data_IF_568721289852
#
_entry.id   IF_568721289852
#
_cell.length_a   1.000
_cell.length_b   1.000
_cell.length_c   1.000
_cell.angle_alpha   90.00
_cell.angle_beta   90.00
_cell.angle_gamma   90.00
#
_symmetry.space_group_name_H-M   'P 1'
#
loop_
_entity.id
_entity.type
_entity.pdbx_description
1 polymer ?
#
# COMPACT_ATOMS: atom_id res chain seq x y z
N UNK A 1 -60.14 42.79 8.44
CA UNK A 1 -59.58 43.56 9.61
C UNK A 1 -58.51 42.77 10.30
N UNK A 2 -56.85 43.05 9.38
CA UNK A 2 -56.08 43.05 10.53
C UNK A 2 -54.89 41.64 9.90
N UNK A 3 -54.71 41.90 9.20
CA UNK A 3 -53.49 40.98 8.55
C UNK A 3 -52.15 41.31 9.23
N UNK A 4 -51.29 40.61 9.97
CA UNK A 4 -49.44 40.79 10.75
C UNK A 4 -48.80 39.44 9.73
N UNK A 5 -47.82 40.75 8.69
CA UNK A 5 -47.08 39.94 8.07
C UNK A 5 -45.53 39.88 9.06
N UNK A 6 -45.55 38.92 9.56
CA UNK A 6 -43.90 38.43 10.29
C UNK A 6 -43.04 38.32 9.22
N UNK A 7 -41.84 39.12 9.23
CA UNK A 7 -40.82 39.03 8.08
C UNK A 7 -39.85 38.28 8.54
N UNK A 8 -39.40 37.19 7.83
CA UNK A 8 -38.42 36.32 8.27
C UNK A 8 -37.06 37.29 8.02
N UNK A 9 -35.93 37.16 8.88
CA UNK A 9 -34.81 37.13 8.90
C UNK A 9 -33.99 36.11 8.22
N UNK A 10 -33.38 36.53 7.08
CA UNK A 10 -32.57 35.70 6.71
C UNK A 10 -31.26 35.74 7.14
N UNK A 11 -30.95 34.98 8.36
CA UNK A 11 -29.23 34.96 8.88
C UNK A 11 -28.23 34.57 7.36
N UNK A 12 -28.04 35.57 7.03
CA UNK A 12 -26.59 35.95 5.69
C UNK A 12 -25.75 34.74 6.59
N UNK A 13 -24.86 34.28 6.00
CA UNK A 13 -23.56 32.80 6.29
C UNK A 13 -22.46 33.93 5.95
N UNK A 14 -22.07 34.58 6.60
CA UNK A 14 -20.67 35.01 6.87
C UNK A 14 -19.77 34.42 5.75
N UNK A 15 -18.60 35.56 5.28
CA UNK A 15 -18.24 34.93 4.38
C UNK A 15 -16.87 33.88 5.16
N UNK A 16 -17.22 32.39 4.24
CA UNK A 16 -15.65 31.48 4.80
C UNK A 16 -14.38 32.26 4.31
N UNK A 17 -13.88 32.42 5.24
CA UNK A 17 -12.58 32.23 5.38
C UNK A 17 -11.24 31.78 4.48
N UNK A 18 -11.22 31.81 3.46
CA UNK A 18 -10.64 31.11 2.91
C UNK A 18 -8.82 31.58 2.51
N UNK A 19 -8.36 31.57 4.46
CA UNK A 19 -7.13 31.84 3.95
C UNK A 19 -5.86 31.29 3.48
N UNK A 20 -5.43 32.22 2.34
CA UNK A 20 -4.23 31.58 1.58
C UNK A 20 -2.85 31.28 2.49
N UNK A 21 -2.65 29.30 1.75
CA UNK A 21 -1.86 29.67 2.55
C UNK A 21 -0.14 30.67 2.98
N UNK A 22 0.15 31.36 2.47
CA UNK A 22 1.04 32.53 1.83
C UNK A 22 0.68 33.29 3.43
N UNK A 23 -0.59 33.73 3.70
CA UNK A 23 -1.13 34.59 5.07
C UNK A 23 -0.49 34.03 6.20
N UNK A 24 -0.73 32.46 5.96
CA UNK A 24 -1.14 31.73 7.14
C UNK A 24 0.75 31.91 7.59
N UNK A 25 1.39 31.52 6.94
CA UNK A 25 3.09 31.50 7.26
C UNK A 25 3.34 33.37 8.03
N UNK A 26 2.99 34.35 7.42
CA UNK A 26 2.98 35.65 8.07
C UNK A 26 2.68 35.38 9.92
N UNK A 27 1.80 34.50 9.71
CA UNK A 27 0.89 34.31 11.34
C UNK A 27 2.54 34.02 12.21
N UNK A 28 2.63 32.59 11.65
CA UNK A 28 3.59 31.73 12.47
C UNK A 28 4.83 31.54 11.23
N UNK A 29 5.83 32.25 11.79
CA UNK A 29 6.96 32.13 10.82
C UNK A 29 7.52 31.04 11.05
N UNK A 30 7.26 30.48 12.34
CA UNK A 30 8.43 29.05 12.52
C UNK A 30 8.05 27.65 12.11
N UNK A 31 6.60 27.51 11.92
CA UNK A 31 6.20 26.17 10.92
C UNK A 31 6.56 25.37 10.10
N UNK A 32 7.69 23.94 9.94
CA UNK A 32 8.05 23.98 8.82
C UNK A 32 7.04 23.25 8.29
N UNK A 33 7.75 23.15 6.90
CA UNK A 33 6.67 22.36 5.97
C UNK A 33 7.12 21.41 5.08
N UNK A 34 6.36 20.10 4.76
CA UNK A 34 6.79 18.46 4.86
C UNK A 34 5.75 18.51 3.52
N UNK A 35 6.27 18.26 2.07
CA UNK A 35 5.55 17.95 0.94
C UNK A 35 6.01 16.27 0.96
N UNK A 36 4.68 15.24 1.12
CA UNK A 36 5.42 13.77 0.54
C UNK A 36 4.22 13.42 -0.38
N UNK A 37 5.13 12.43 -1.12
CA UNK A 37 4.71 11.83 -2.67
C UNK A 37 4.59 10.87 -2.36
N UNK A 38 3.82 10.05 -3.02
CA UNK A 38 3.72 8.24 -2.83
C UNK A 38 3.76 8.31 -4.03
N UNK A 39 4.60 6.91 -4.64
CA UNK A 39 5.02 6.28 -5.75
C UNK A 39 4.63 4.59 -5.63
N UNK A 40 3.68 4.18 -5.48
CA UNK A 40 3.60 2.79 -5.12
C UNK A 40 2.10 2.17 -5.16
N UNK A 41 2.00 1.59 -3.94
CA UNK A 41 0.87 0.92 -3.75
C UNK A 41 -0.14 1.04 -2.92
N UNK A 42 -1.36 0.82 -2.70
CA UNK A 42 -1.88 0.96 -1.04
C UNK A 42 -1.50 0.70 0.32
N UNK A 43 -0.28 -0.04 0.17
CA UNK A 43 0.66 0.12 1.42
C UNK A 43 1.24 0.99 1.80
N UNK A 44 1.95 1.64 0.69
CA UNK A 44 2.39 3.08 0.65
C UNK A 44 1.60 4.03 1.02
N UNK A 45 0.62 4.08 0.45
CA UNK A 45 -0.46 5.04 0.46
C UNK A 45 -0.92 5.00 2.03
N UNK A 46 -0.71 4.02 3.11
CA UNK A 46 -1.10 4.22 4.62
C UNK A 46 0.27 4.63 5.05
N UNK A 47 1.30 4.16 4.70
CA UNK A 47 2.31 4.19 5.15
C UNK A 47 2.84 5.86 5.10
N UNK A 48 2.76 6.30 4.26
CA UNK A 48 2.64 8.14 3.67
C UNK A 48 1.37 8.83 4.79
N UNK A 49 0.30 8.10 5.22
CA UNK A 49 -0.59 8.82 6.12
C UNK A 49 0.06 8.53 7.00
N UNK A 50 0.83 7.54 7.83
CA UNK A 50 1.37 7.57 9.41
C UNK A 50 2.67 8.55 9.02
N UNK A 51 3.35 8.58 7.94
CA UNK A 51 4.23 9.83 7.84
C UNK A 51 3.99 10.59 8.14
N UNK A 52 2.61 11.47 7.34
CA UNK A 52 2.40 12.54 7.79
C UNK A 52 2.04 12.84 9.03
N UNK A 53 1.11 12.06 9.38
CA UNK A 53 0.80 11.74 11.02
C UNK A 53 1.28 12.57 12.04
N UNK A 54 2.75 11.98 11.87
CA UNK A 54 4.08 11.57 12.83
C UNK A 54 4.60 12.75 13.05
N UNK A 55 4.69 13.70 11.19
CA UNK A 55 5.61 14.99 11.25
C UNK A 55 4.31 16.50 11.60
N UNK A 56 2.41 15.90 11.61
CA UNK A 56 1.86 17.22 11.60
C UNK A 56 2.15 16.83 13.85
N UNK A 57 1.96 15.76 14.29
CA UNK A 57 2.10 15.79 15.84
C UNK A 57 3.30 16.63 16.25
N UNK A 58 4.43 16.91 15.59
CA UNK A 58 5.70 17.21 15.45
C UNK A 58 6.04 18.65 15.00
N UNK A 59 4.35 19.60 14.70
CA UNK A 59 4.53 20.56 14.20
C UNK A 59 4.66 20.83 12.92
N UNK A 60 4.97 20.63 12.45
CA UNK A 60 4.72 20.42 10.90
C UNK A 60 3.58 20.73 9.64
N UNK A 61 3.43 21.13 8.67
CA UNK A 61 2.51 21.76 8.10
C UNK A 61 2.89 21.15 6.42
N UNK A 62 1.58 20.30 6.00
CA UNK A 62 1.30 20.06 4.65
C UNK A 62 1.71 20.72 3.52
N UNK A 63 2.71 20.94 3.17
CA UNK A 63 2.86 21.58 1.76
C UNK A 63 2.17 21.74 0.32
N UNK A 64 1.39 22.32 -0.47
CA UNK A 64 0.48 21.68 -1.09
C UNK A 64 1.57 22.22 -2.87
N UNK A 65 2.79 22.40 -2.36
CA UNK A 65 3.99 22.18 -3.78
C UNK A 65 5.02 21.98 -3.20
N UNK A 66 5.52 21.38 -4.27
CA UNK A 66 7.81 20.74 -3.81
C UNK A 66 8.38 22.03 -3.62
N UNK A 67 7.64 23.21 -3.99
CA UNK A 67 8.29 24.63 -4.56
C UNK A 67 8.45 25.49 -2.59
N UNK A 68 7.40 24.94 -1.97
CA UNK A 68 7.08 25.78 -0.93
C UNK A 68 7.75 24.87 1.01
N UNK A 69 8.11 23.61 0.08
CA UNK A 69 8.54 22.73 1.49
C UNK A 69 10.15 23.14 1.48
N UNK A 70 10.30 23.15 3.02
CA UNK A 70 11.07 22.86 3.83
C UNK A 70 11.49 21.08 3.81
N UNK A 71 10.58 19.99 3.81
CA UNK A 71 11.18 18.95 3.45
C UNK A 71 10.46 18.08 2.66
N UNK A 72 10.98 17.66 1.71
CA UNK A 72 10.62 16.50 0.16
C UNK A 72 10.84 15.35 0.87
N UNK A 73 10.04 14.32 0.62
CA UNK A 73 9.85 13.10 1.23
C UNK A 73 8.56 12.50 0.08
N UNK A 74 9.72 11.54 -0.43
CA UNK A 74 8.67 10.68 -1.59
C UNK A 74 8.90 9.38 -0.95
N UNK A 75 7.50 8.56 -1.20
CA UNK A 75 7.20 7.24 -0.59
C UNK A 75 7.71 6.43 -1.85
N UNK A 76 8.38 5.39 -1.95
CA UNK A 76 9.01 4.25 -3.34
C UNK A 76 8.21 3.15 -2.84
N UNK A 77 7.17 2.63 -4.23
CA UNK A 77 7.80 1.11 -4.04
C UNK A 77 8.72 0.24 -4.54
N UNK A 78 9.04 -0.67 -4.42
CA UNK A 78 9.51 -1.95 -5.38
C UNK A 78 9.39 -2.92 -6.05
N UNK A 79 8.08 -3.21 -5.76
CA UNK A 79 7.34 -4.17 -6.83
C UNK A 79 7.02 -4.03 -8.50
N UNK A 80 6.72 -2.24 -8.37
CA UNK A 80 6.61 -1.97 -9.87
C UNK A 80 7.65 -1.17 -10.16
N UNK A 81 8.37 -1.41 -11.43
CA UNK A 81 10.18 -0.64 -11.77
C UNK A 81 9.40 1.28 -12.14
N UNK A 82 8.46 1.19 -13.01
CA UNK A 82 8.00 2.52 -13.67
C UNK A 82 8.03 3.51 -12.03
N UNK A 83 7.64 2.64 -10.88
CA UNK A 83 7.19 3.69 -9.43
C UNK A 83 8.32 4.33 -9.37
N UNK A 84 9.69 3.36 -9.30
CA UNK A 84 11.30 3.56 -9.14
C UNK A 84 11.46 4.38 -9.89
N UNK A 85 11.67 4.42 -11.20
CA UNK A 85 12.21 5.26 -11.97
C UNK A 85 11.75 6.83 -11.90
N UNK A 86 10.21 6.87 -11.82
CA UNK A 86 9.73 8.04 -11.76
C UNK A 86 10.00 8.73 -10.83
N UNK A 87 10.10 8.27 -9.51
CA UNK A 87 10.67 8.56 -7.80
C UNK A 87 12.16 9.22 -8.09
N UNK A 88 12.76 8.20 -8.59
CA UNK A 88 14.37 8.85 -8.91
C UNK A 88 14.33 10.05 -9.89
N UNK A 89 13.94 9.94 -11.08
CA UNK A 89 14.06 10.94 -11.88
C UNK A 89 13.45 11.95 -11.31
N UNK A 90 12.85 11.79 -10.42
CA UNK A 90 11.84 13.33 -10.02
C UNK A 90 12.48 13.62 -8.71
N UNK A 91 13.24 13.05 -7.92
CA UNK A 91 14.45 13.36 -6.93
C UNK A 91 15.34 13.99 -7.64
N UNK A 92 15.73 13.94 -8.51
CA UNK A 92 17.23 14.10 -9.27
C UNK A 92 16.30 15.80 -9.86
N UNK A 93 15.23 15.71 -10.17
CA UNK A 93 14.47 17.36 -10.65
C UNK A 93 14.79 18.53 -8.99
N UNK A 94 14.04 17.66 -8.29
CA UNK A 94 14.11 18.15 -6.64
C UNK A 94 15.16 19.08 -6.28
N UNK A 95 16.21 18.42 -6.50
CA UNK A 95 18.04 18.51 -5.76
C UNK A 95 18.04 20.38 -7.11
N UNK A 96 17.59 20.76 -7.62
CA UNK A 96 17.77 21.79 -8.68
C UNK A 96 17.16 23.03 -6.90
N UNK A 97 15.95 22.52 -6.14
CA UNK A 97 15.30 23.52 -5.33
C UNK A 97 16.41 23.91 -4.38
N UNK A 98 17.85 23.51 -4.15
CA UNK A 98 18.66 23.69 -3.63
C UNK A 98 19.34 24.92 -3.90
N UNK A 99 19.36 25.16 -5.02
CA UNK A 99 19.51 26.64 -5.34
C UNK A 99 18.76 27.77 -5.16
N UNK A 100 18.05 27.49 -4.52
CA UNK A 100 16.74 28.78 -4.03
C UNK A 100 16.86 28.72 -2.94
N UNK A 101 16.79 27.67 -1.64
CA UNK A 101 16.80 26.98 -0.42
C UNK A 101 17.87 26.08 -0.63
N UNK A 102 19.01 26.58 0.23
CA UNK A 102 19.99 25.22 0.53
C UNK A 102 19.53 24.27 1.40
N UNK A 103 18.70 25.03 2.43
CA UNK A 103 18.09 23.78 3.94
C UNK A 103 17.20 22.85 3.28
N UNK A 104 16.38 23.16 2.29
CA UNK A 104 15.40 21.73 1.88
C UNK A 104 16.02 20.67 2.22
N UNK A 105 15.27 19.49 2.79
CA UNK A 105 15.25 18.31 3.30
C UNK A 105 15.64 17.42 2.25
N UNK A 106 15.94 16.22 1.81
CA UNK A 106 15.64 15.59 0.52
C UNK A 106 15.65 13.84 0.95
N UNK A 107 14.49 13.09 1.27
CA UNK A 107 14.83 11.68 1.31
C UNK A 107 13.37 11.09 0.70
N UNK A 108 13.94 9.93 0.94
CA UNK A 108 13.30 8.43 0.29
C UNK A 108 12.57 7.87 1.50
N UNK A 109 11.14 7.10 0.97
CA UNK A 109 10.91 5.85 2.33
C UNK A 109 10.32 5.20 1.23
N UNK A 110 10.00 3.92 1.91
CA UNK A 110 9.65 2.68 1.75
C UNK A 110 10.26 1.81 1.55
N UNK A 111 9.86 0.74 0.08
CA UNK A 111 10.23 -0.70 -0.15
C UNK A 111 12.03 -0.22 -1.19
N UNK A 112 11.92 1.03 -1.80
CA UNK A 112 12.85 1.27 -2.60
C UNK A 112 14.20 1.66 -1.39
N UNK A 113 13.49 2.41 -0.63
CA UNK A 113 14.55 2.90 0.25
C UNK A 113 15.10 1.55 1.45
N UNK A 114 14.18 0.81 1.97
CA UNK A 114 14.50 -0.67 2.42
C UNK A 114 15.79 -1.24 1.86
N UNK A 115 15.19 -1.76 0.12
CA UNK A 115 16.20 -2.36 -0.64
C UNK A 115 17.71 -1.72 -1.24
N UNK A 116 17.26 -0.57 -1.41
CA UNK A 116 18.82 0.18 -2.00
C UNK A 116 19.63 0.82 -0.66
N UNK A 117 18.99 1.21 0.56
CA UNK A 117 19.61 1.84 1.79
C UNK A 117 20.85 2.70 1.04
N UNK A 118 21.85 2.77 2.11
CA UNK A 118 23.20 3.42 1.77
C UNK A 118 23.51 3.48 0.20
N UNK A 119 23.22 2.55 -0.65
CA UNK A 119 23.54 2.61 -1.95
C UNK A 119 23.26 4.08 -2.92
N UNK A 120 21.65 4.45 -2.14
CA UNK A 120 20.86 5.63 -3.12
C UNK A 120 22.28 6.93 -2.92
N UNK A 121 22.78 7.00 -1.68
CA UNK A 121 23.98 8.19 -1.55
C UNK A 121 24.75 8.08 -2.44
N UNK A 122 25.47 6.83 -2.61
CA UNK A 122 26.41 6.88 -3.74
C UNK A 122 25.71 6.95 -5.04
N UNK A 123 24.18 6.76 -5.82
CA UNK A 123 23.90 6.70 -7.06
C UNK A 123 23.31 8.06 -7.37
N UNK A 124 23.17 9.13 -5.80
CA UNK A 124 21.80 10.19 -5.84
C UNK A 124 22.61 11.25 -4.62
N UNK A 125 23.97 11.73 -5.30
CA UNK A 125 24.33 12.67 -4.29
C UNK A 125 23.55 14.08 -4.06
N UNK A 126 23.27 14.03 -2.62
CA UNK A 126 22.57 15.58 -1.84
C UNK A 126 21.59 14.97 -1.49
N UNK A 127 20.91 13.13 -1.24
CA UNK A 127 19.76 12.91 -0.22
C UNK A 127 20.44 13.43 0.80
N UNK A 128 19.73 13.31 1.94
CA UNK A 128 19.44 13.56 3.68
C UNK A 128 19.45 12.96 4.05
N UNK A 129 18.37 11.61 3.91
CA UNK A 129 17.83 11.01 4.19
C UNK A 129 16.99 9.65 3.52
N UNK A 130 16.93 8.49 4.16
CA UNK A 130 16.76 7.03 3.55
C UNK A 130 16.11 6.39 4.45
N UNK A 131 14.75 5.81 4.76
CA UNK A 131 14.31 5.49 5.42
C UNK A 131 13.29 3.76 5.13
N UNK A 132 13.58 2.91 5.80
CA UNK A 132 13.17 1.81 5.50
C UNK A 132 11.44 1.19 6.11
N UNK A 133 10.90 0.12 5.89
CA UNK A 133 9.88 0.07 5.61
C UNK A 133 9.13 -0.24 7.04
N UNK A 134 10.09 -0.71 7.84
CA UNK A 134 10.33 -0.72 9.31
C UNK A 134 10.41 0.40 10.47
N UNK A 135 10.84 0.91 9.59
CA UNK A 135 11.66 2.80 10.53
C UNK A 135 10.45 3.68 10.62
N UNK A 136 8.90 3.54 10.09
CA UNK A 136 8.19 4.94 9.71
C UNK A 136 8.54 5.58 10.68
N UNK A 137 8.18 5.19 11.85
CA UNK A 137 8.03 5.49 13.46
C UNK A 137 9.29 6.83 13.73
N UNK A 138 10.26 6.32 13.25
CA UNK A 138 11.78 7.14 12.93
C UNK A 138 11.76 8.46 12.41
N UNK A 139 10.91 8.24 11.23
CA UNK A 139 11.00 9.41 10.05
C UNK A 139 10.73 10.78 10.46
N UNK A 140 9.93 11.15 11.47
CA UNK A 140 9.87 12.82 12.07
C UNK A 140 10.84 12.85 12.74
N UNK A 141 12.03 12.16 13.61
CA UNK A 141 12.96 12.35 14.27
C UNK A 141 14.23 12.67 13.46
N UNK A 142 14.14 11.79 12.44
CA UNK A 142 15.76 11.86 11.56
C UNK A 142 15.55 13.34 10.69
N UNK A 143 14.21 13.72 10.43
CA UNK A 143 13.75 14.59 9.76
C UNK A 143 14.44 15.86 10.15
N UNK A 144 14.12 15.90 11.78
CA UNK A 144 14.52 16.96 12.50
C UNK A 144 15.92 16.82 12.36
N UNK A 145 16.62 15.97 12.72
CA UNK A 145 17.87 15.52 12.71
C UNK A 145 18.83 16.71 10.92
N UNK A 146 18.04 15.76 10.11
CA UNK A 146 18.75 16.23 8.55
C UNK A 146 18.62 17.68 8.67
N UNK A 147 17.65 18.46 8.97
CA UNK A 147 17.26 20.00 9.16
C UNK A 147 17.98 20.49 9.46
N UNK A 148 18.62 20.28 11.24
CA UNK A 148 19.26 20.70 11.95
C UNK A 148 20.97 20.93 11.62
N UNK A 149 21.02 19.99 10.89
CA UNK A 149 22.84 19.50 10.07
C UNK A 149 22.41 20.37 8.92
N UNK A 150 21.44 20.69 8.30
CA UNK A 150 21.48 21.52 7.23
C UNK A 150 21.36 23.10 7.63
N UNK A 151 20.82 23.26 8.55
CA UNK A 151 20.71 24.84 9.52
C UNK A 151 22.53 24.89 9.68
N UNK A 152 22.81 24.27 10.27
CA UNK A 152 24.35 24.45 10.79
C UNK A 152 25.37 24.06 9.40
N UNK A 153 24.93 24.21 8.12
CA UNK A 153 26.25 24.48 7.09
C UNK A 153 26.50 22.44 7.35
N UNK A 154 26.27 21.62 7.72
CA UNK A 154 26.70 20.46 7.81
C UNK A 154 25.80 19.24 7.57
N UNK A 155 25.70 19.36 6.12
CA UNK A 155 24.76 18.17 5.99
C UNK A 155 24.98 16.89 6.29
N UNK A 156 24.68 15.71 6.22
CA UNK A 156 24.71 14.86 6.24
C UNK A 156 24.06 13.52 5.94
N UNK A 157 24.21 12.30 5.56
CA UNK A 157 23.14 11.20 4.89
C UNK A 157 23.02 10.53 6.25
N UNK A 158 21.71 10.28 6.69
CA UNK A 158 21.07 9.79 7.38
C UNK A 158 20.19 8.58 6.65
N UNK A 159 20.69 7.20 7.01
CA UNK A 159 19.93 6.03 6.72
C UNK A 159 19.46 4.95 7.91
N UNK A 160 18.39 4.54 7.87
CA UNK A 160 17.91 3.97 8.64
C UNK A 160 16.73 2.62 8.40
N UNK A 161 17.33 1.66 7.54
CA UNK A 161 17.04 0.49 7.13
C UNK A 161 17.04 -0.58 7.96
N UNK A 162 17.34 -1.04 8.92
CA UNK A 162 17.01 -1.87 9.82
C UNK A 162 16.08 -2.56 10.06
N UNK A 163 16.32 -4.03 10.03
CA UNK A 163 14.72 -4.57 10.54
C UNK A 163 14.47 -4.08 12.22
N UNK A 164 13.15 -4.59 12.52
CA UNK A 164 13.12 -4.05 13.83
C UNK A 164 11.31 -4.66 14.11
N UNK A 165 11.50 -5.40 15.34
CA UNK A 165 10.36 -6.37 15.91
C UNK A 165 9.75 -5.25 16.70
N UNK A 166 8.72 -5.65 16.34
CA UNK A 166 7.09 -4.65 16.72
C UNK A 166 7.04 -3.59 15.71
N UNK A 167 7.38 -3.43 14.56
CA UNK A 167 7.38 -2.08 13.75
C UNK A 167 5.81 -1.96 12.95
N UNK A 168 5.46 -3.59 13.18
CA UNK A 168 3.89 -3.29 12.10
C UNK A 168 2.80 -2.80 13.66
N UNK A 169 3.33 -2.42 14.86
CA UNK A 169 2.02 -2.02 15.93
C UNK A 169 2.55 -0.62 15.56
N UNK A 170 3.35 -0.16 14.82
CA UNK A 170 3.49 1.45 14.88
C UNK A 170 2.55 2.12 13.49
N UNK A 171 2.47 1.21 12.96
CA UNK A 171 1.10 2.17 11.74
C UNK A 171 -0.21 1.94 12.32
N UNK A 172 -0.57 3.11 13.13
CA UNK A 172 -1.77 2.96 13.56
C UNK A 172 -2.45 4.27 13.22
N UNK A 173 -2.04 5.29 12.97
CA UNK A 173 -1.99 6.98 13.48
C UNK A 173 -2.19 7.19 11.53
N UNK A 174 -4.06 7.74 11.68
CA UNK A 174 -4.96 8.40 9.95
C UNK A 174 -4.34 9.67 10.17
N UNK A 175 -4.36 10.25 8.87
CA UNK A 175 -4.61 11.59 8.55
C UNK A 175 -5.63 11.21 7.02
N UNK A 176 -6.82 11.58 8.31
CA UNK A 176 -7.95 11.74 7.04
C UNK A 176 -8.21 13.32 6.39
N UNK A 177 -9.17 13.02 5.21
CA UNK A 177 -8.88 14.03 4.27
C UNK A 177 -10.34 14.80 4.72
N UNK A 178 -11.21 15.97 4.99
CA UNK A 178 -12.36 16.44 4.89
C UNK A 178 -12.93 15.36 4.22
N UNK A 179 -14.44 15.20 5.46
CA UNK A 179 -15.61 14.05 4.61
C UNK A 179 -15.18 12.41 3.76
N UNK A 180 -13.97 12.32 4.28
CA UNK A 180 -13.42 10.56 3.83
C UNK A 180 -13.96 9.96 4.14
N UNK A 181 -14.53 8.85 3.18
CA UNK A 181 -15.39 7.85 3.73
C UNK A 181 -14.52 6.77 3.44
N UNK A 182 -14.00 6.65 3.38
CA UNK A 182 -13.11 5.31 2.97
C UNK A 182 -11.52 5.20 3.61
N UNK A 183 -11.19 3.90 4.54
CA UNK A 183 -9.84 4.27 4.83
C UNK A 183 -9.19 2.49 4.84
N UNK A 184 -7.55 2.66 4.29
CA UNK A 184 -6.57 1.38 4.32
C UNK A 184 -6.44 1.30 5.62
N UNK A 185 -6.98 0.19 6.50
CA UNK A 185 -6.03 -0.03 7.53
C UNK A 185 -4.85 -1.52 7.36
N UNK A 186 -3.63 -1.32 7.90
CA UNK A 186 -2.77 -2.30 7.50
C UNK A 186 -2.95 -3.46 8.53
N UNK A 187 -3.35 -4.97 8.41
CA UNK A 187 -3.48 -5.74 9.62
C UNK A 187 -1.96 -6.64 9.89
N UNK A 188 -1.26 -6.84 9.10
CA UNK A 188 0.10 -7.30 8.65
C UNK A 188 1.18 -6.80 7.76
N UNK A 189 2.46 -6.97 7.89
CA UNK A 189 3.42 -6.52 7.55
C UNK A 189 4.16 -8.00 7.29
N UNK A 190 4.83 -7.45 5.86
CA UNK A 190 5.72 -8.97 5.92
C UNK A 190 4.95 -10.23 4.64
N UNK A 191 6.29 -10.78 4.43
CA UNK A 191 6.06 -12.49 3.75
C UNK A 191 6.76 -13.62 3.75
N UNK A 192 6.54 -14.29 4.29
CA UNK A 192 7.29 -15.52 4.14
C UNK A 192 7.14 -16.60 3.04
N UNK A 193 6.33 -16.38 2.16
CA UNK A 193 6.14 -16.65 0.76
C UNK A 193 7.28 -16.59 -0.21
N UNK A 194 7.30 -17.70 -0.87
CA UNK A 194 9.01 -17.88 -1.58
C UNK A 194 8.33 -17.73 -3.32
N UNK A 195 7.75 -16.84 -3.48
CA UNK A 195 7.30 -16.44 -4.87
C UNK A 195 8.36 -15.92 -5.37
N UNK A 196 8.93 -16.97 -6.35
CA UNK A 196 10.29 -16.66 -6.76
C UNK A 196 10.66 -15.29 -7.80
N UNK A 197 9.83 -14.58 -8.09
CA UNK A 197 9.77 -13.10 -8.68
C UNK A 197 9.49 -11.75 -7.89
N UNK A 198 9.19 -12.53 -6.12
CA UNK A 198 8.61 -11.33 -5.45
C UNK A 198 9.73 -11.02 -4.50
N UNK A 199 9.73 -9.41 -4.52
CA UNK A 199 10.41 -8.69 -3.71
C UNK A 199 10.31 -8.42 -2.45
N UNK A 200 9.08 -8.72 -1.91
CA UNK A 200 8.25 -8.28 -0.55
C UNK A 200 9.36 -9.08 0.48
N UNK A 201 9.68 -10.03 0.41
CA UNK A 201 10.34 -10.85 1.26
C UNK A 201 11.88 -9.54 1.90
N UNK A 202 12.34 -9.52 1.13
CA UNK A 202 13.31 -8.25 1.52
C UNK A 202 13.46 -7.11 1.74
N UNK A 203 12.23 -6.06 1.25
CA UNK A 203 11.88 -4.90 1.45
C UNK A 203 10.76 -4.96 2.62
N UNK A 204 10.35 -6.12 2.91
CA UNK A 204 8.74 -5.93 4.08
C UNK A 204 9.25 -6.29 5.53
N UNK A 205 10.39 -7.67 4.93
CA UNK A 205 10.96 -8.80 6.10
C UNK A 205 9.82 -9.44 5.99
N UNK A 206 9.95 -10.75 7.44
CA UNK A 206 9.08 -11.62 7.92
C UNK A 206 7.87 -11.27 8.25
N UNK A 207 6.99 -12.28 8.08
CA UNK A 207 5.15 -11.95 8.20
C UNK A 207 5.50 -11.80 9.73
N UNK A 208 4.40 -10.42 9.99
CA UNK A 208 3.90 -9.95 11.21
C UNK A 208 2.56 -9.74 11.37
N UNK A 209 1.80 -9.94 12.38
CA UNK A 209 0.37 -9.70 12.30
C UNK A 209 0.04 -8.88 13.41
N UNK A 210 -0.80 -8.03 13.26
CA UNK A 210 -1.47 -6.67 14.51
C UNK A 210 -2.14 -7.76 15.09
N UNK A 211 -2.69 -7.65 16.64
CA UNK A 211 -3.89 -7.62 17.55
C UNK A 211 -4.47 -7.44 17.00
N UNK A 212 -6.04 -8.76 17.14
CA UNK A 212 -6.89 -8.25 16.11
C UNK A 212 -8.01 -7.01 16.97
N UNK A 213 -7.70 -7.22 18.69
CA UNK A 213 -8.20 -6.07 19.35
C UNK A 213 -7.79 -4.60 18.74
N UNK A 214 -6.28 -4.26 18.52
CA UNK A 214 -5.97 -3.06 18.41
C UNK A 214 -6.30 -2.63 16.81
N UNK A 215 -6.91 -3.77 15.54
CA UNK A 215 -7.70 -3.61 14.26
C UNK A 215 -8.82 -2.89 14.52
N UNK A 216 -9.44 -3.86 15.77
CA UNK A 216 -10.88 -3.44 15.88
C UNK A 216 -11.02 -1.92 16.72
N UNK A 217 -9.86 -1.43 17.14
CA UNK A 217 -10.21 -0.18 17.82
C UNK A 217 -9.55 0.66 16.87
N UNK A 218 -8.84 0.73 16.36
CA UNK A 218 -8.39 1.73 15.51
C UNK A 218 -9.96 1.70 13.93
N UNK A 219 -10.45 0.50 13.83
CA UNK A 219 -11.11 1.02 12.57
C UNK A 219 -12.62 1.46 13.39
N UNK A 220 -13.12 1.25 14.48
CA UNK A 220 -14.05 1.69 15.67
C UNK A 220 -13.32 3.61 15.42
N UNK A 221 -12.36 3.61 15.76
CA UNK A 221 -11.92 5.14 16.06
C UNK A 221 -12.13 5.75 14.30
N UNK A 222 -11.84 4.91 13.18
CA UNK A 222 -12.03 5.84 12.20
C UNK A 222 -13.69 5.88 11.38
N UNK A 223 -14.83 4.97 11.93
CA UNK A 223 -15.63 4.91 11.56
C UNK A 223 -16.12 6.16 12.51
N UNK A 224 -15.83 5.98 14.05
CA UNK A 224 -16.71 7.66 14.53
C UNK A 224 -15.96 9.16 13.80
N UNK A 225 -15.53 9.02 13.18
CA UNK A 225 -14.49 10.37 12.45
C UNK A 225 -15.41 10.26 11.08
N UNK A 226 -16.25 9.39 10.36
CA UNK A 226 -16.86 9.52 9.49
C UNK A 226 -16.65 8.15 8.41
N UNK A 227 -15.54 7.65 8.42
CA UNK A 227 -15.10 6.20 7.57
C UNK A 227 -16.39 5.54 7.44
N UNK A 228 -16.68 4.87 6.36
CA UNK A 228 -18.22 4.00 5.88
C UNK A 228 -17.76 2.52 5.19
N UNK A 229 -16.53 2.82 4.84
CA UNK A 229 -15.54 1.35 4.09
C UNK A 229 -13.96 1.45 4.35
N UNK A 230 -13.72 0.12 4.72
CA UNK A 230 -12.69 -0.04 5.16
C UNK A 230 -11.71 -1.25 4.62
N UNK A 231 -11.02 -0.65 3.91
CA UNK A 231 -9.93 -1.92 2.99
C UNK A 231 -8.84 -2.42 4.11
N UNK A 232 -8.85 -3.95 3.89
CA UNK A 232 -7.67 -4.51 4.95
C UNK A 232 -6.26 -4.70 4.00
N UNK A 233 -5.67 -4.13 4.83
CA UNK A 233 -3.60 -4.37 3.94
C UNK A 233 -3.06 -5.58 4.31
N UNK A 234 -2.53 -6.70 3.38
CA UNK A 234 -1.21 -6.83 3.75
C UNK A 234 -0.85 -7.77 2.79
N UNK A 235 0.13 -8.69 2.62
CA UNK A 235 1.31 -9.01 1.54
C UNK A 235 0.37 -10.24 1.11
N UNK A 236 0.01 -10.89 2.16
CA UNK A 236 -0.97 -11.91 2.23
C UNK A 236 -2.05 -11.90 3.26
N UNK A 237 -2.78 -11.34 2.91
CA UNK A 237 -4.14 -10.63 4.05
C UNK A 237 -4.65 -11.79 4.61
N UNK A 238 -5.16 -12.56 3.61
CA UNK A 238 -6.15 -14.03 3.82
C UNK A 238 -5.03 -14.71 4.85
N UNK A 239 -3.66 -14.79 4.55
CA UNK A 239 -3.39 -15.62 6.19
C UNK A 239 -2.33 -14.52 7.59
N UNK A 240 -3.29 -13.87 7.51
CA UNK A 240 -3.38 -12.92 8.84
C UNK A 240 -3.07 -13.81 10.04
N UNK A 241 -2.77 -13.65 10.93
CA UNK A 241 -2.55 -14.30 12.17
C UNK A 241 -2.28 -15.41 12.25
N UNK A 242 -1.36 -16.14 11.39
CA UNK A 242 -1.61 -17.83 11.05
C UNK A 242 -0.10 -18.32 11.70
N UNK A 243 0.64 -17.63 12.17
CA UNK A 243 2.05 -17.54 12.93
C UNK A 243 1.48 -17.42 14.64
N UNK A 244 0.95 -16.22 14.89
CA UNK A 244 0.88 -15.81 16.03
C UNK A 244 -0.33 -15.81 16.83
N UNK A 245 -1.57 -16.10 16.38
CA UNK A 245 -2.85 -16.14 16.55
C UNK A 245 -3.55 -17.58 16.68
N UNK A 246 -4.05 -18.17 17.34
CA UNK A 246 -4.74 -20.00 17.50
C UNK A 246 -5.98 -19.63 16.56
N UNK A 247 -5.78 -20.69 15.83
CA UNK A 247 -7.43 -21.10 15.54
C UNK A 247 -8.26 -21.47 16.27
N UNK A 248 -9.56 -20.73 16.20
CA UNK A 248 -10.62 -21.24 17.47
C UNK A 248 -12.07 -21.34 16.89
N UNK A 249 -12.29 -22.39 17.24
CA UNK A 249 -13.67 -23.17 16.74
C UNK A 249 -13.73 -23.65 14.84
N UNK A 250 -12.34 -23.88 14.72
CA UNK A 250 -12.30 -24.15 13.42
C UNK A 250 -12.15 -23.14 12.33
N UNK A 251 -11.64 -21.43 12.74
CA UNK A 251 -12.16 -20.14 12.25
C UNK A 251 -10.84 -19.90 12.09
N UNK A 252 -9.97 -19.80 11.16
CA UNK A 252 -8.57 -19.05 10.92
C UNK A 252 -8.51 -17.71 11.46
N UNK A 253 -7.33 -16.93 11.79
CA UNK A 253 -6.92 -15.72 12.58
C UNK A 253 -7.82 -14.54 11.67
N UNK A 254 -7.49 -14.51 10.38
CA UNK A 254 -8.40 -13.62 9.45
C UNK A 254 -9.34 -13.35 9.24
N UNK A 255 -10.47 -14.76 9.35
CA UNK A 255 -12.35 -15.54 9.83
C UNK A 255 -12.60 -14.34 10.88
N UNK A 256 -11.46 -14.42 12.38
CA UNK A 256 -11.95 -14.53 13.31
C UNK A 256 -12.38 -12.76 13.32
N UNK A 257 -11.01 -12.20 12.62
CA UNK A 257 -11.02 -10.43 12.30
C UNK A 257 -12.25 -9.73 11.52
N UNK A 258 -12.34 -10.72 10.64
CA UNK A 258 -13.73 -10.77 9.59
C UNK A 258 -14.84 -10.46 10.64
N UNK A 259 -14.93 -11.49 11.54
CA UNK A 259 -15.92 -11.45 12.24
C UNK A 259 -16.27 -10.45 13.42
N UNK A 260 -15.03 -9.87 14.14
CA UNK A 260 -14.91 -9.28 14.84
C UNK A 260 -15.32 -7.02 14.28
N UNK A 261 -14.81 -7.36 13.02
CA UNK A 261 -14.88 -5.99 12.17
C UNK A 261 -16.63 -6.33 12.11
N UNK A 262 -17.18 -7.16 11.56
CA UNK A 262 -18.79 -7.44 11.48
C UNK A 262 -19.77 -6.19 12.36
N UNK A 263 -19.05 -6.61 13.70
CA UNK A 263 -19.51 -6.07 14.82
C UNK A 263 -19.36 -4.54 14.61
N UNK A 264 -18.64 -4.16 13.93
CA UNK A 264 -18.37 -2.60 14.53
C UNK A 264 -19.31 -1.65 13.55
N UNK A 265 -20.32 -1.21 14.67
CA UNK A 265 -21.63 -0.29 14.23
C UNK A 265 -21.06 0.67 13.83
N UNK A 266 -21.57 1.24 12.26
CA UNK A 266 -21.07 2.40 11.62
C UNK A 266 -20.63 1.74 10.78
N UNK A 267 -19.62 1.03 10.51
CA UNK A 267 -18.99 0.51 9.34
C UNK A 267 -19.91 -0.27 8.12
N UNK A 268 -20.36 0.03 7.26
CA UNK A 268 -21.06 -0.19 5.77
C UNK A 268 -20.46 -1.03 5.35
N UNK A 269 -18.75 -1.33 4.76
CA UNK A 269 -18.29 -1.94 3.83
C UNK A 269 -17.07 -2.49 4.17
N UNK A 270 -16.52 -3.80 4.28
CA UNK A 270 -15.45 -4.55 4.16
C UNK A 270 -14.88 -4.86 3.05
N UNK A 271 -13.32 -4.83 2.94
CA UNK A 271 -12.87 -5.32 1.78
C UNK A 271 -11.90 -5.80 2.08
N UNK A 272 -10.63 -6.35 1.42
CA UNK A 272 -9.48 -6.81 1.75
C UNK A 272 -8.71 -7.10 0.29
N UNK A 273 -7.44 -6.76 0.41
CA UNK A 273 -6.43 -6.86 -1.05
C UNK A 273 -5.40 -7.50 -1.04
N UNK A 274 -4.66 -8.23 -2.35
CA UNK A 274 -3.39 -9.30 -1.92
C UNK A 274 -4.19 -10.83 -1.02
N UNK A 275 -4.96 -11.30 -1.42
CA UNK A 275 -5.79 -12.38 -0.60
C UNK A 275 -4.49 -13.34 -1.72
N UNK A 276 -4.01 -14.69 -1.35
CA UNK A 276 -3.54 -15.74 -2.25
C UNK A 276 -4.36 -16.84 -1.85
N UNK A 277 -4.08 -17.68 -2.83
CA UNK A 277 -5.07 -18.92 -2.98
C UNK A 277 -5.04 -19.93 -2.41
N UNK A 278 -3.74 -20.34 -2.23
CA UNK A 278 -3.84 -21.24 -0.39
C UNK A 278 -4.30 -20.74 0.40
N UNK A 279 -4.48 -19.10 0.76
CA UNK A 279 -5.24 -18.76 2.17
C UNK A 279 -6.90 -18.76 2.09
N UNK A 280 -7.68 -19.09 0.69
CA UNK A 280 -8.68 -19.40 0.77
C UNK A 280 -9.25 -20.84 1.25
N UNK A 281 -8.98 -20.31 2.27
CA UNK A 281 -9.76 -21.53 3.06
C UNK A 281 -11.72 -22.18 3.36
N UNK A 282 -12.19 -22.90 3.52
CA UNK A 282 -13.86 -23.40 3.48
C UNK A 282 -14.25 -21.77 4.43
N UNK A 283 -13.75 -22.14 5.50
CA UNK A 283 -14.21 -20.89 6.64
C UNK A 283 -14.03 -19.73 6.08
N UNK A 284 -12.87 -19.46 5.33
CA UNK A 284 -12.96 -17.85 4.47
C UNK A 284 -14.10 -18.11 3.46
N UNK A 285 -13.91 -18.86 2.63
CA UNK A 285 -15.05 -19.15 1.39
C UNK A 285 -16.66 -18.49 1.91
N UNK A 286 -16.87 -19.35 3.04
CA UNK A 286 -18.03 -19.39 3.76
C UNK A 286 -18.30 -17.69 4.65
N UNK A 287 -17.45 -16.96 4.72
CA UNK A 287 -17.65 -15.83 4.84
C UNK A 287 -18.52 -14.93 3.64
N UNK A 288 -18.63 -15.42 2.88
CA UNK A 288 -19.44 -14.74 1.21
C UNK A 288 -20.30 -15.07 1.33
N UNK A 289 -21.53 -14.29 1.25
CA UNK A 289 -22.87 -14.33 1.64
C UNK A 289 -23.28 -14.88 3.13
N UNK A 290 -22.64 -14.53 3.86
CA UNK A 290 -22.79 -14.75 5.23
C UNK A 290 -22.45 -13.54 6.57
N UNK A 291 -21.27 -12.58 5.81
CA UNK A 291 -21.20 -11.31 6.44
C UNK A 291 -21.62 -10.13 5.52
N UNK A 292 -22.54 -9.24 6.35
CA UNK A 292 -23.24 -8.09 5.07
C UNK A 292 -22.54 -7.32 4.95
N UNK A 293 -21.36 -7.14 5.78
CA UNK A 293 -20.28 -5.86 5.58
C UNK A 293 -19.14 -6.18 4.48
N UNK A 294 -18.65 -7.66 4.47
CA UNK A 294 -17.56 -8.14 3.40
C UNK A 294 -18.57 -7.95 2.08
N UNK A 295 -17.81 -7.00 1.19
CA UNK A 295 -18.10 -6.91 -0.17
C UNK A 295 -18.15 -7.71 -1.00
N UNK A 296 -19.14 -8.26 -1.94
CA UNK A 296 -19.22 -9.22 -2.90
C UNK A 296 -17.98 -9.27 -3.78
N UNK A 297 -16.98 -8.93 -3.57
CA UNK A 297 -15.92 -8.58 -4.16
C UNK A 297 -14.25 -9.49 -4.04
N UNK A 298 -14.29 -9.95 -4.68
CA UNK A 298 -12.91 -10.97 -4.53
C UNK A 298 -11.42 -10.94 -5.59
N UNK A 299 -10.77 -9.76 -5.37
CA UNK A 299 -9.49 -9.89 -5.96
C UNK A 299 -8.31 -10.62 -5.23
N UNK A 300 -8.07 -11.85 -6.74
CA UNK A 300 -7.19 -13.08 -6.28
C UNK A 300 -6.27 -13.43 -7.43
N UNK A 301 -5.41 -12.76 -6.81
CA UNK A 301 -4.20 -12.83 -8.18
C UNK A 301 -3.77 -14.36 -8.60
N UNK A 302 -4.25 -14.83 -9.69
CA UNK A 302 -3.70 -16.25 -10.20
C UNK A 302 -2.40 -16.31 -10.86
N UNK A 303 -1.63 -15.43 -11.15
CA UNK A 303 -0.54 -15.06 -11.45
C UNK A 303 -0.22 -16.18 -13.30
N UNK A 304 -0.67 -17.08 -13.47
CA UNK A 304 -0.38 -17.82 -14.42
C UNK A 304 -1.58 -18.76 -15.04
N UNK A 305 -2.07 -19.46 -15.63
CA UNK A 305 -2.99 -20.41 -15.80
C UNK A 305 -1.82 -22.30 -15.87
N UNK A 306 -0.79 -21.72 -16.26
CA UNK A 306 0.30 -23.01 -16.09
C UNK A 306 0.63 -23.81 -15.05
N UNK A 307 0.10 -24.84 -14.95
CA UNK A 307 0.67 -25.65 -13.54
C UNK A 307 2.44 -25.75 -13.29
N UNK A 308 2.83 -25.90 -14.83
CA UNK A 308 4.15 -25.80 -14.63
C UNK A 308 5.05 -24.55 -14.05
N UNK A 309 4.33 -23.10 -14.92
CA UNK A 309 4.77 -22.16 -14.66
C UNK A 309 3.98 -21.36 -12.94
N UNK A 310 3.01 -21.97 -12.67
CA UNK A 310 2.91 -21.85 -10.84
C UNK A 310 3.47 -22.39 -10.27
N UNK A 311 4.24 -23.72 -10.90
CA UNK A 311 4.96 -24.13 -10.26
C UNK A 311 7.03 -23.45 -9.48
N UNK A 312 7.18 -23.17 -10.82
CA UNK A 312 8.15 -21.98 -11.53
C UNK A 312 8.15 -20.65 -10.20
N UNK A 313 7.25 -20.30 -10.57
CA UNK A 313 6.93 -19.06 -9.50
C UNK A 313 7.04 -19.20 -8.36
N UNK A 314 6.29 -20.51 -7.63
CA UNK A 314 6.66 -20.96 -6.23
C UNK A 314 5.10 -20.29 -5.71
N UNK A 315 4.06 -20.47 -6.74
CA UNK A 315 2.63 -20.27 -5.65
C UNK A 315 2.12 -21.40 -4.94
N UNK A 316 2.41 -22.58 -5.02
CA UNK A 316 2.02 -24.00 -4.43
C UNK A 316 0.59 -24.58 -4.32
N UNK A 317 0.32 -24.08 -5.26
CA UNK A 317 -1.17 -24.26 -6.00
C UNK A 317 -1.09 -24.82 -7.96
N UNK A 318 -2.40 -25.18 -7.84
CA UNK A 318 -2.50 -25.67 -9.33
C UNK A 318 -3.75 -24.80 -10.22
N UNK A 319 -4.11 -24.63 -11.57
CA UNK A 319 -5.09 -24.21 -11.90
C UNK A 319 -6.21 -24.93 -11.68
N UNK A 320 -6.38 -25.80 -11.39
CA UNK A 320 -7.33 -26.81 -10.86
C UNK A 320 -8.06 -25.93 -9.34
N UNK A 321 -6.72 -26.02 -8.48
CA UNK A 321 -7.21 -25.46 -7.36
C UNK A 321 -7.71 -24.34 -7.46
N UNK A 322 -7.39 -23.47 -8.24
CA UNK A 322 -8.05 -22.45 -8.29
C UNK A 322 -9.02 -22.19 -9.13
N UNK A 323 -9.18 -22.70 -9.93
CA UNK A 323 -10.79 -23.08 -10.48
C UNK A 323 -12.22 -23.50 -9.41
N UNK A 324 -11.17 -24.26 -8.24
CA UNK A 324 -12.26 -25.28 -7.35
C UNK A 324 -12.41 -24.03 -6.46
N UNK A 325 -11.56 -23.32 -5.67
CA UNK A 325 -11.72 -22.05 -4.77
C UNK A 325 -13.18 -21.34 -5.70
N UNK A 326 -12.68 -20.27 -7.00
CA UNK A 326 -13.60 -19.48 -7.58
C UNK A 326 -15.21 -20.21 -7.96
N UNK A 327 -14.81 -21.71 -7.96
CA UNK A 327 -16.61 -22.00 -8.11
C UNK A 327 -17.17 -22.20 -6.84
N UNK A 328 -16.58 -22.80 -5.88
CA UNK A 328 -17.27 -22.48 -4.32
C UNK A 328 -17.55 -21.21 -3.81
N UNK A 329 -16.66 -20.16 -4.25
CA UNK A 329 -16.75 -18.69 -3.64
C UNK A 329 -18.31 -18.39 -4.67
N UNK A 330 -18.41 -18.53 -6.15
CA UNK A 330 -19.38 -18.24 -6.90
C UNK A 330 -20.54 -19.19 -6.30
N UNK A 331 -20.55 -20.30 -5.90
CA UNK A 331 -22.12 -20.76 -5.29
C UNK A 331 -22.12 -20.11 -3.89
N UNK A 332 -21.94 -19.68 -3.28
CA UNK A 332 -22.17 -18.71 -2.24
C UNK A 332 -22.34 -17.10 -2.02
N UNK A 333 -21.87 -16.68 -3.38
CA UNK A 333 -21.97 -15.47 -3.42
C UNK A 333 -22.00 -15.51 -5.11
N UNK A 334 -23.12 -15.60 -6.04
CA UNK A 334 -23.41 -15.81 -7.11
C UNK A 334 -23.32 -14.18 -8.15
N UNK A 335 -23.36 -13.25 -7.06
CA UNK A 335 -23.17 -11.45 -8.06
C UNK A 335 -21.64 -11.37 -7.41
N UNK A 336 -20.74 -12.26 -7.41
CA UNK A 336 -18.87 -12.07 -6.89
C UNK A 336 -18.56 -11.38 -8.21
N UNK A 337 -18.04 -9.76 -7.69
CA UNK A 337 -17.27 -9.68 -8.47
C UNK A 337 -15.87 -9.82 -8.20
N UNK A 338 -15.06 -10.41 -9.49
CA UNK A 338 -14.01 -11.21 -9.66
C UNK A 338 -13.17 -10.87 -10.32
N UNK A 339 -11.60 -10.19 -9.42
CA UNK A 339 -10.75 -9.96 -10.34
C UNK A 339 -9.22 -10.80 -10.39
N UNK A 340 -8.28 -10.29 -11.23
CA UNK A 340 -6.84 -11.05 -11.06
C UNK A 340 -5.96 -10.41 -11.68
N UNK A 341 -4.23 -10.73 -10.74
CA UNK A 341 -3.04 -10.55 -11.81
C UNK A 341 -2.82 -11.53 -12.77
N UNK A 342 -2.20 -10.97 -13.57
CA UNK A 342 -1.30 -12.17 -14.25
C UNK A 342 -0.12 -11.48 -14.51
N UNK A 343 1.38 -12.50 -15.00
CA UNK A 343 2.32 -12.10 -15.07
C UNK A 343 2.51 -13.06 -16.53
N UNK A 344 3.02 -11.95 -17.03
CA UNK A 344 3.60 -13.00 -18.91
C UNK A 344 4.79 -12.86 -19.20
N UNK A 345 5.08 -13.46 -20.00
CA UNK A 345 6.70 -13.38 -20.11
C UNK A 345 7.60 -13.44 -19.10
N UNK A 346 7.08 -14.29 -17.92
CA UNK A 346 7.94 -15.02 -17.13
C UNK A 346 8.97 -16.18 -17.51
N UNK A 347 10.35 -16.13 -17.20
CA UNK A 347 11.64 -16.98 -17.09
C UNK A 347 11.14 -18.17 -17.67
N UNK A 348 11.33 -19.03 -19.27
CA UNK A 348 11.00 -20.00 -19.74
C UNK A 348 9.28 -20.13 -19.88
N UNK A 349 8.81 -18.80 -19.72
CA UNK A 349 7.27 -19.35 -20.32
C UNK A 349 7.27 -19.52 -21.71
N UNK A 350 6.39 -20.46 -22.39
CA UNK A 350 6.56 -20.88 -23.44
C UNK A 350 5.14 -20.62 -24.12
N UNK A 351 4.84 -21.03 -25.42
CA UNK A 351 3.62 -20.05 -25.92
C UNK A 351 2.43 -21.31 -25.50
N UNK A 352 2.78 -22.29 -25.15
CA UNK A 352 1.25 -23.45 -24.24
C UNK A 352 1.50 -22.95 -23.11
N UNK A 353 2.24 -22.58 -22.39
CA UNK A 353 1.86 -21.72 -20.80
C UNK A 353 1.40 -20.77 -20.76
N UNK A 354 1.64 -20.11 -21.62
CA UNK A 354 0.47 -18.28 -22.14
C UNK A 354 -0.81 -19.11 -22.36
N UNK A 355 -0.83 -19.90 -23.28
CA UNK A 355 -2.02 -20.39 -23.94
C UNK A 355 -3.25 -21.01 -22.56
N UNK A 356 -2.46 -21.82 -22.20
CA UNK A 356 -3.40 -21.92 -20.56
C UNK A 356 -3.69 -21.42 -19.87
N UNK A 357 -2.64 -19.68 -19.94
CA UNK A 357 -3.13 -18.49 -19.06
C UNK A 357 -4.26 -18.24 -19.50
N UNK A 358 -4.19 -18.06 -21.12
CA UNK A 358 -5.10 -17.03 -21.57
C UNK A 358 -6.38 -18.05 -21.85
N UNK A 359 -6.96 -19.84 -21.92
CA UNK A 359 -7.81 -20.43 -21.54
C UNK A 359 -8.42 -20.16 -20.42
N UNK A 360 -7.64 -20.06 -19.27
CA UNK A 360 -8.05 -19.99 -17.73
C UNK A 360 -9.08 -18.34 -17.94
N UNK A 361 -8.18 -17.33 -17.86
CA UNK A 361 -9.09 -16.19 -18.19
C UNK A 361 -10.77 -16.28 -19.31
N UNK A 362 -10.54 -16.56 -20.44
CA UNK A 362 -11.34 -16.89 -20.75
C UNK A 362 -12.79 -17.58 -20.21
N UNK A 363 -12.14 -19.08 -19.81
CA UNK A 363 -13.01 -19.83 -18.64
C UNK A 363 -13.69 -19.14 -17.53
N UNK A 364 -12.97 -18.26 -16.91
CA UNK A 364 -13.12 -17.67 -15.64
C UNK A 364 -14.23 -16.53 -16.08
N UNK A 365 -13.66 -16.28 -17.10
CA UNK A 365 -14.91 -14.46 -17.04
C UNK A 365 -14.44 -13.55 -15.82
N UNK A 366 -13.24 -12.97 -15.92
CA UNK A 366 -13.01 -12.07 -14.56
C UNK A 366 -13.42 -10.76 -15.07
N UNK A 367 -14.54 -9.91 -13.99
CA UNK A 367 -14.46 -8.56 -14.37
C UNK A 367 -13.16 -7.65 -14.48
N UNK A 368 -12.23 -7.78 -14.23
CA UNK A 368 -10.97 -7.15 -14.48
C UNK A 368 -9.84 -7.97 -14.43
N UNK A 369 -9.25 -8.11 -15.06
CA UNK A 369 -7.58 -9.05 -15.32
C UNK A 369 -6.49 -7.74 -15.48
N UNK A 370 -5.69 -8.05 -14.23
CA UNK A 370 -4.48 -6.94 -14.03
C UNK A 370 -3.23 -7.51 -14.94
N UNK A 371 -3.03 -7.24 -16.32
CA UNK A 371 -1.90 -8.14 -16.69
C UNK A 371 -0.27 -7.25 -17.18
N UNK A 372 0.78 -8.07 -16.45
CA UNK A 372 2.16 -7.73 -16.18
C UNK A 372 2.96 -8.18 -16.82
N UNK A 373 3.60 -7.23 -17.84
CA UNK A 373 4.86 -8.19 -18.21
C UNK A 373 5.89 -8.31 -17.16
N UNK A 374 6.38 -9.46 -17.20
CA UNK A 374 7.28 -10.03 -16.38
C UNK A 374 8.49 -8.57 -16.45
N UNK A 375 9.33 -8.10 -15.45
CA UNK A 375 10.26 -7.21 -15.13
C UNK A 375 10.97 -7.71 -14.09
N UNK A 376 13.13 -8.09 -14.32
CA UNK A 376 13.34 -8.86 -13.04
C UNK A 376 13.43 -7.94 -11.69
N UNK A 377 13.32 -7.94 -10.61
CA UNK A 377 13.65 -7.57 -9.60
C UNK A 377 14.76 -8.11 -9.09
N UNK A 378 15.93 -7.04 -8.93
CA UNK A 378 17.43 -7.65 -8.84
C UNK A 378 17.47 -8.09 -6.73
N UNK A 379 17.70 -9.36 -6.54
CA UNK A 379 17.68 -9.99 -5.54
C UNK A 379 16.56 -11.40 -5.18
N UNK A 380 15.83 -11.49 -6.30
CA UNK A 380 14.66 -12.47 -6.99
C UNK A 380 15.66 -13.51 -7.41
N UNK A 381 14.66 -14.57 -7.23
CA UNK A 381 14.99 -16.01 -7.23
C UNK A 381 14.82 -15.84 -9.62
N UNK A 382 13.56 -15.46 -9.45
CA UNK A 382 13.41 -15.30 -11.15
C UNK A 382 14.52 -14.50 -11.56
N UNK A 383 14.80 -13.82 -11.50
CA UNK A 383 16.25 -12.29 -12.02
C UNK A 383 17.02 -13.09 -11.95
N UNK A 384 17.50 -14.29 -11.66
CA UNK A 384 19.04 -15.01 -11.87
C UNK A 384 18.98 -16.03 -13.20
N UNK A 385 17.13 -16.06 -13.82
CA UNK A 385 16.91 -17.12 -15.08
C UNK A 385 16.88 -16.13 -15.86
N UNK A 386 18.55 -15.69 -16.55
CA UNK A 386 18.26 -15.05 -17.91
C UNK A 386 18.47 -15.94 -18.55
N UNK A 387 19.20 -16.75 -19.10
CA UNK A 387 19.45 -17.84 -19.96
C UNK A 387 17.84 -18.40 -20.36
N UNK A 388 16.56 -18.19 -20.23
CA UNK A 388 14.96 -18.28 -19.90
C UNK A 388 14.16 -17.30 -20.28
N UNK A 389 15.05 -15.91 -20.33
CA UNK A 389 14.61 -14.31 -20.29
C UNK A 389 13.61 -14.88 -22.19
N UNK A 390 12.41 -14.49 -21.76
CA UNK A 390 11.56 -14.04 -22.57
C UNK A 390 11.89 -12.75 -23.56
N UNK A 391 11.82 -12.84 -24.73
CA UNK A 391 12.12 -11.51 -25.51
C UNK A 391 10.95 -10.21 -25.47
N UNK A 392 11.44 -9.09 -25.42
CA UNK A 392 10.50 -7.71 -24.99
C UNK A 392 8.96 -8.11 -26.11
N UNK A 393 9.19 -8.27 -27.31
CA UNK A 393 7.98 -7.81 -28.70
C UNK A 393 7.52 -9.06 -27.93
N UNK A 394 7.92 -10.36 -27.56
CA UNK A 394 6.67 -11.75 -26.99
C UNK A 394 6.18 -11.32 -26.05
N UNK A 395 6.70 -10.30 -24.87
CA UNK A 395 5.54 -10.07 -23.77
C UNK A 395 4.99 -8.86 -23.91
N UNK A 396 5.49 -8.06 -25.36
CA UNK A 396 4.25 -6.89 -25.73
C UNK A 396 3.39 -7.37 -26.20
N UNK A 397 3.19 -8.54 -27.03
CA UNK A 397 2.26 -9.58 -27.60
C UNK A 397 1.29 -9.62 -27.07
N UNK A 398 2.24 -10.89 -25.79
CA UNK A 398 1.34 -11.35 -24.55
C UNK A 398 0.48 -10.30 -23.98
N UNK A 399 0.39 -8.80 -24.27
CA UNK A 399 0.31 -8.37 -22.78
C UNK A 399 -1.20 -7.71 -23.51
N UNK A 400 -0.21 -7.39 -24.59
CA UNK A 400 -2.18 -6.78 -25.20
C UNK A 400 -2.79 -7.99 -26.33
N UNK A 401 -3.03 -8.98 -26.23
CA UNK A 401 -3.87 -10.01 -26.49
C UNK A 401 -4.57 -10.12 -25.67
#
# INVERSE_FOLDING_TARGET
MGGEKASGDSLALGPSFGFRSREFRAFFPFMPSVFLKTYGCQMNERDSEQVARSLMDRGYQRAESEKEADVILLNTCSVRDLAEQKALRKMMNLRALRKKNPEVVLGFLGCMAQRKGDSLAKEMKGLDLVVGTQKFHRVAELVDEARLARKEGRPRFLADVGEEEGSERTIRDHTLAPRQVTAFVSVMQGCDMHCSFCIVPTTRGKERSRPIGEIVEEVRSLVSQGVKEVTLLGQIVNMYGRRELPVVAGRTPFVQLLEELEKVEGLERLRFTSPHPRGMKADLIGCYGRLQKLCEHLHLPVQSGSDRMLKVMGRGYTADQYRRILAEVRQRCPGLGLTTDVIVGYPGETKEDYQATYRLLEEVEFDNAFIFRYSPREGTRAAKEKATAVPEEVKEERNQD
#
